data_IF_496038702791
#
_entry.id   IF_496038702791
#
_cell.length_a   1.000
_cell.length_b   1.000
_cell.length_c   1.000
_cell.angle_alpha   90.00
_cell.angle_beta   90.00
_cell.angle_gamma   90.00
#
_symmetry.space_group_name_H-M   'P 1'
#
loop_
_entity.id
_entity.type
_entity.pdbx_description
1 polymer ?
#
# COMPACT_ATOMS: atom_id res chain seq x y z
N UNK A 1 -8.35 18.76 17.84
CA UNK A 1 -8.51 18.68 15.93
C UNK A 1 -9.12 18.00 15.47
N UNK A 2 -10.34 16.76 16.13
CA UNK A 2 -11.00 16.27 15.59
C UNK A 2 -12.07 16.66 14.61
N UNK A 3 -12.69 17.73 15.83
CA UNK A 3 -13.98 18.35 15.65
C UNK A 3 -14.44 18.86 14.17
N UNK A 4 -13.35 19.26 13.54
CA UNK A 4 -13.82 20.32 11.95
C UNK A 4 -14.01 19.33 10.83
N UNK A 5 -13.66 17.61 11.39
CA UNK A 5 -13.79 17.19 10.38
C UNK A 5 -15.38 16.33 10.25
N UNK A 6 -15.59 16.17 11.62
CA UNK A 6 -17.16 15.74 11.89
C UNK A 6 -18.44 16.46 11.74
N UNK A 7 -17.93 18.22 11.51
CA UNK A 7 -19.12 19.17 10.87
C UNK A 7 -19.21 18.97 9.38
N UNK A 8 -18.36 18.70 8.54
CA UNK A 8 -18.49 18.23 6.96
C UNK A 8 -19.35 17.19 6.08
N UNK A 9 -19.20 16.27 7.40
CA UNK A 9 -19.93 14.56 7.21
C UNK A 9 -21.58 14.60 8.02
N UNK A 10 -21.73 15.81 7.69
CA UNK A 10 -23.41 15.90 7.95
C UNK A 10 -24.24 16.04 6.75
N UNK A 11 -23.87 15.69 5.19
CA UNK A 11 -25.23 16.17 4.49
C UNK A 11 -24.78 14.89 3.02
N UNK A 12 -23.91 13.84 3.63
CA UNK A 12 -23.88 12.42 3.01
C UNK A 12 -23.15 11.59 3.53
N UNK A 13 -24.05 10.29 3.73
CA UNK A 13 -23.26 9.28 4.30
C UNK A 13 -21.90 8.92 3.72
N UNK A 14 -20.77 8.69 4.37
CA UNK A 14 -19.58 8.04 3.49
C UNK A 14 -20.12 6.65 2.80
N UNK A 15 -18.98 6.37 1.47
CA UNK A 15 -19.05 5.31 1.01
C UNK A 15 -18.54 4.40 1.39
N UNK A 16 -18.83 3.16 1.16
CA UNK A 16 -17.99 2.04 1.98
C UNK A 16 -16.45 2.26 1.39
N UNK A 17 -16.16 2.37 0.38
CA UNK A 17 -14.70 2.52 -0.21
C UNK A 17 -14.14 4.02 0.53
N UNK A 18 -14.59 5.11 1.16
CA UNK A 18 -14.04 6.08 1.91
C UNK A 18 -13.97 5.66 2.86
N UNK A 19 -14.61 5.12 3.90
CA UNK A 19 -14.54 4.09 5.11
C UNK A 19 -13.33 3.01 5.12
N UNK A 20 -13.30 2.44 4.08
CA UNK A 20 -11.90 1.71 3.83
C UNK A 20 -10.94 2.34 4.01
N UNK A 21 -10.78 3.47 3.46
CA UNK A 21 -9.65 4.31 3.33
C UNK A 21 -9.39 4.68 4.30
N UNK A 22 -10.23 5.31 5.54
CA UNK A 22 -9.76 6.07 6.52
C UNK A 22 -9.52 4.51 7.77
N UNK A 23 -10.64 4.24 7.54
CA UNK A 23 -10.01 2.91 8.73
C UNK A 23 -8.55 2.32 8.80
N UNK A 24 -8.05 1.97 7.36
CA UNK A 24 -6.68 1.49 6.76
C UNK A 24 -5.56 2.39 6.75
N UNK A 25 -6.12 3.86 7.62
CA UNK A 25 -5.16 4.90 6.81
C UNK A 25 -4.37 5.17 5.95
N UNK A 26 -5.46 4.91 4.89
CA UNK A 26 -4.93 4.69 3.20
C UNK A 26 -5.20 6.52 2.97
N UNK A 27 -4.57 7.48 2.25
CA UNK A 27 -4.72 8.50 1.11
C UNK A 27 -4.04 8.65 0.14
N UNK A 28 -4.42 9.33 -0.52
CA UNK A 28 -4.03 9.83 -1.63
C UNK A 28 -3.61 10.95 -2.10
N UNK A 29 -2.06 11.34 -2.05
CA UNK A 29 -2.12 12.58 -2.89
C UNK A 29 -1.52 13.14 -4.07
N UNK A 30 -2.11 13.42 -4.93
CA UNK A 30 -2.02 14.03 -6.43
C UNK A 30 -0.49 14.76 -6.71
N UNK A 31 0.62 13.78 -7.03
CA UNK A 31 1.89 14.18 -7.18
C UNK A 31 2.58 13.83 -5.80
N UNK A 32 2.03 13.19 -5.22
CA UNK A 32 2.99 12.34 -4.02
C UNK A 32 2.55 10.86 -4.26
N UNK A 33 1.51 10.73 -4.56
CA UNK A 33 1.06 9.34 -4.40
C UNK A 33 0.23 8.83 -3.20
N UNK A 34 0.28 7.10 -3.03
CA UNK A 34 -0.55 6.83 -1.79
C UNK A 34 0.26 7.00 -0.72
N UNK A 35 -0.37 7.55 0.65
CA UNK A 35 0.26 7.43 2.05
C UNK A 35 -0.30 6.16 2.74
N UNK A 36 0.05 5.28 3.53
CA UNK A 36 -0.72 4.38 4.62
C UNK A 36 0.48 4.26 5.89
N UNK A 37 -0.61 4.58 6.97
CA UNK A 37 -0.03 4.56 8.43
C UNK A 37 1.16 5.70 8.38
N UNK A 38 0.39 6.68 7.69
CA UNK A 38 1.81 8.06 7.39
C UNK A 38 2.85 7.83 6.69
N UNK A 39 3.12 6.87 6.26
CA UNK A 39 4.15 6.50 5.20
C UNK A 39 4.11 7.05 3.61
N UNK A 40 4.72 7.48 3.24
CA UNK A 40 4.61 7.89 1.77
C UNK A 40 4.99 7.10 0.52
N UNK A 41 4.80 6.49 0.25
CA UNK A 41 4.98 5.30 -0.17
C UNK A 41 6.22 4.88 -1.02
N UNK A 42 5.69 5.93 -2.16
CA UNK A 42 6.51 6.20 -3.79
C UNK A 42 8.01 6.85 -2.98
N UNK A 43 8.08 7.80 -1.99
CA UNK A 43 9.03 8.61 -1.71
C UNK A 43 9.94 7.16 -0.78
N UNK A 44 9.49 6.19 0.36
CA UNK A 44 10.08 5.50 1.96
C UNK A 44 10.37 4.44 1.20
N UNK A 45 8.98 3.57 0.31
CA UNK A 45 9.14 2.07 -0.21
C UNK A 45 9.52 2.04 -2.15
N UNK A 46 9.69 2.98 -2.71
CA UNK A 46 9.93 2.65 -4.28
C UNK A 46 10.94 1.78 -4.38
N UNK A 47 12.01 1.99 -3.84
CA UNK A 47 13.41 1.50 -4.13
C UNK A 47 12.75 -0.08 -3.50
N UNK A 48 12.31 -0.41 -2.30
CA UNK A 48 11.64 -1.58 -2.30
C UNK A 48 10.72 -2.33 -2.56
N UNK A 49 10.01 -1.77 -3.66
CA UNK A 49 8.86 -1.97 -4.56
C UNK A 49 9.43 -2.66 -5.58
N UNK A 50 10.49 -1.67 -6.30
CA UNK A 50 11.47 -2.21 -7.50
C UNK A 50 12.07 -3.28 -7.28
N UNK A 51 12.87 -3.96 -6.07
CA UNK A 51 13.58 -4.58 -5.79
C UNK A 51 12.77 -5.63 -5.77
N UNK A 52 11.77 -5.64 -5.02
CA UNK A 52 10.84 -6.75 -4.75
C UNK A 52 9.85 -7.13 -5.84
N UNK A 53 9.28 -5.79 -6.74
CA UNK A 53 8.38 -6.41 -8.20
C UNK A 53 9.45 -6.90 -8.99
N UNK A 54 10.64 -7.49 -9.11
CA UNK A 54 11.66 -7.45 -10.07
C UNK A 54 12.02 -6.82 -10.70
N UNK A 55 11.77 -5.41 -10.68
CA UNK A 55 11.60 -4.13 -11.28
C UNK A 55 10.70 -3.67 -12.43
N UNK A 56 9.29 -4.46 -12.27
CA UNK A 56 8.12 -4.24 -12.47
C UNK A 56 7.76 -3.12 -12.42
N UNK A 57 7.45 -2.68 -10.81
CA UNK A 57 7.09 -1.81 -10.60
C UNK A 57 7.92 -0.25 -9.95
N UNK A 58 7.98 0.75 -9.84
CA UNK A 58 8.73 1.94 -9.33
C UNK A 58 7.98 2.57 -8.19
N UNK A 59 6.79 2.39 -8.42
CA UNK A 59 5.62 3.63 -7.59
C UNK A 59 3.94 2.42 -7.15
N UNK A 60 3.63 3.07 -6.18
CA UNK A 60 2.41 2.19 -5.76
C UNK A 60 1.12 3.17 -6.76
N UNK A 61 1.02 3.92 -7.62
CA UNK A 61 0.33 4.77 -7.94
C UNK A 61 -0.85 4.04 -9.05
N UNK A 62 -0.26 3.25 -9.76
CA UNK A 62 -1.40 1.57 -10.44
C UNK A 62 -1.14 0.64 -9.77
N UNK A 63 -2.44 0.80 -9.21
CA UNK A 63 -2.91 -0.40 -8.12
C UNK A 63 -3.29 -1.52 -8.88
N UNK A 64 -3.76 -1.37 -10.29
CA UNK A 64 -3.96 -2.45 -10.54
C UNK A 64 -2.53 -3.44 -11.06
N UNK A 65 -1.46 -3.12 -11.52
CA UNK A 65 -0.53 -3.63 -11.85
C UNK A 65 0.07 -4.00 -10.04
N UNK A 66 -0.10 -3.09 -9.37
CA UNK A 66 0.49 -3.44 -7.82
C UNK A 66 -0.59 -4.87 -7.40
N UNK A 67 -1.49 -5.18 -7.88
CA UNK A 67 -2.20 -5.80 -7.74
C UNK A 67 -1.92 -7.58 -7.96
N UNK A 68 -1.86 -7.37 -9.80
CA UNK A 68 -1.33 -8.11 -10.72
C UNK A 68 0.16 -8.51 -10.32
N UNK A 69 1.02 -8.03 -9.69
CA UNK A 69 2.55 -8.45 -9.34
C UNK A 69 2.55 -8.99 -8.09
N UNK A 70 1.30 -8.85 -7.36
CA UNK A 70 1.23 -8.89 -5.50
C UNK A 70 1.97 -10.63 -5.15
N UNK A 71 1.32 -11.65 -5.88
CA UNK A 71 1.96 -12.78 -5.79
C UNK A 71 3.69 -13.03 -6.18
N UNK A 72 3.99 -11.90 -6.95
CA UNK A 72 5.47 -12.09 -6.56
C UNK A 72 6.00 -11.69 -5.95
N UNK A 73 5.73 -10.13 -5.55
CA UNK A 73 6.32 -10.07 -4.50
C UNK A 73 6.16 -10.40 -3.17
N UNK A 74 4.96 -10.92 -2.80
CA UNK A 74 4.63 -11.70 -1.20
C UNK A 74 5.82 -12.69 -1.64
N UNK A 75 5.55 -13.91 -2.41
CA UNK A 75 6.79 -14.97 -2.98
C UNK A 75 8.40 -14.40 -2.64
N UNK A 76 8.50 -13.42 -3.00
CA UNK A 76 9.90 -12.80 -2.60
C UNK A 76 10.41 -12.41 -1.12
N UNK A 77 9.08 -11.87 -0.75
CA UNK A 77 9.14 -11.86 0.59
C UNK A 77 9.53 -12.55 1.66
N UNK A 78 8.73 -14.06 1.11
CA UNK A 78 8.84 -15.12 2.19
C UNK A 78 10.09 -15.89 1.67
N UNK A 79 10.53 -15.83 0.58
CA UNK A 79 12.32 -16.18 0.70
C UNK A 79 12.94 -15.76 1.53
N UNK A 80 13.01 -14.29 1.41
CA UNK A 80 13.74 -13.64 2.26
C UNK A 80 13.77 -14.01 3.88
N UNK A 81 12.26 -14.01 4.17
CA UNK A 81 12.18 -14.12 5.60
C UNK A 81 12.60 -15.86 5.92
N UNK A 82 12.23 -16.80 4.88
CA UNK A 82 12.19 -18.19 5.10
C UNK A 82 13.68 -18.49 5.18
N UNK A 83 14.86 -17.64 4.38
CA UNK A 83 16.06 -18.20 4.20
C UNK A 83 17.14 -16.99 5.50
N UNK A 84 16.66 -16.16 5.99
CA UNK A 84 17.50 -15.26 6.42
C UNK A 84 18.16 -14.62 5.99
N UNK A 85 17.83 -14.04 4.45
CA UNK A 85 18.60 -13.74 3.53
C UNK A 85 18.50 -11.88 3.21
N UNK A 86 18.26 -11.33 4.26
CA UNK A 86 17.70 -10.17 3.60
C UNK A 86 18.79 -8.61 2.81
N UNK A 87 17.93 -8.18 1.75
CA UNK A 87 18.70 -7.18 1.40
C UNK A 87 19.07 -5.74 1.93
N UNK A 88 20.38 -5.97 2.34
CA UNK A 88 20.87 -5.12 3.45
C UNK A 88 21.42 -3.73 2.42
N UNK A 89 21.17 -3.14 1.35
CA UNK A 89 20.71 -2.20 0.50
C UNK A 89 20.07 -1.19 0.98
N UNK A 90 18.89 -2.28 0.87
CA UNK A 90 17.51 -1.83 1.42
C UNK A 90 17.17 -1.44 2.59
N UNK A 91 18.17 -1.88 3.54
CA UNK A 91 17.61 -2.22 5.39
C UNK A 91 16.74 -3.22 5.12
N UNK A 92 16.52 -4.22 4.23
CA UNK A 92 15.36 -5.47 4.52
C UNK A 92 15.56 -6.26 6.22
N UNK A 93 14.65 -6.29 6.83
CA UNK A 93 14.62 -7.04 7.94
C UNK A 93 13.09 -7.69 7.93
N UNK A 94 13.19 -8.72 8.75
CA UNK A 94 11.98 -9.66 8.66
C UNK A 94 10.75 -8.27 8.69
N UNK A 95 10.60 -7.34 10.01
CA UNK A 95 9.41 -6.76 10.81
C UNK A 95 9.13 -5.67 9.51
N UNK A 96 9.83 -5.67 9.08
CA UNK A 96 9.89 -4.33 7.45
C UNK A 96 9.29 -4.54 6.24
N UNK A 97 9.91 -6.58 6.22
CA UNK A 97 8.98 -7.15 5.14
C UNK A 97 7.61 -7.45 5.33
N UNK A 98 7.19 -8.27 6.83
CA UNK A 98 5.79 -8.61 7.18
C UNK A 98 5.26 -6.98 7.35
N UNK A 99 5.73 -6.15 7.96
CA UNK A 99 5.24 -4.40 7.40
C UNK A 99 4.60 -4.39 6.36
N UNK A 100 5.79 -4.58 4.91
CA UNK A 100 5.56 -4.25 3.79
C UNK A 100 4.31 -4.95 3.39
N UNK A 101 4.52 -6.54 3.95
CA UNK A 101 2.97 -7.10 3.09
C UNK A 101 1.94 -6.74 3.80
N UNK A 102 1.80 -6.44 4.78
CA UNK A 102 0.54 -5.60 5.28
C UNK A 102 0.18 -4.54 4.29
N UNK A 103 1.15 -3.51 4.09
CA UNK A 103 0.94 -2.50 3.19
C UNK A 103 0.32 -2.49 1.92
N UNK A 104 0.85 -3.72 1.23
CA UNK A 104 0.42 -4.33 0.06
C UNK A 104 -1.41 -5.07 0.16
N UNK A 105 -1.41 -5.94 1.14
CA UNK A 105 -2.75 -6.25 1.40
C UNK A 105 -3.29 -5.12 1.45
N UNK A 106 -3.22 -4.03 2.12
CA UNK A 106 -4.57 -2.78 2.12
C UNK A 106 -4.54 -1.90 0.77
N UNK A 107 -3.51 -1.98 0.07
CA UNK A 107 -3.90 -1.68 -1.19
C UNK A 107 -4.68 -2.51 -2.04
N UNK A 108 -4.22 -4.00 -2.28
CA UNK A 108 -4.84 -5.02 -2.99
C UNK A 108 -6.25 -5.15 -2.73
N UNK A 109 -6.64 -5.17 -1.20
CA UNK A 109 -7.80 -5.02 -0.90
C UNK A 109 -8.94 -4.15 -1.26
N UNK A 110 -8.04 -2.79 -1.24
CA UNK A 110 -9.58 -2.04 -1.91
C UNK A 110 -9.69 -1.59 -2.78
N UNK A 111 -8.08 -1.89 -3.52
CA UNK A 111 -8.65 -2.11 -5.23
C UNK A 111 -9.37 -3.03 -5.73
N UNK A 112 -9.23 -4.29 -5.01
CA UNK A 112 -9.98 -5.41 -5.22
C UNK A 112 -11.88 -5.41 -5.07
N UNK A 113 -11.92 -4.52 -3.90
CA UNK A 113 -13.28 -4.52 -3.61
C UNK A 113 -13.98 -3.31 -3.98
N UNK A 114 -13.55 -1.75 -4.39
CA UNK A 114 -13.89 -1.24 -4.68
C UNK A 114 -13.52 -0.35 -5.96
N UNK A 115 -12.83 -0.96 -6.73
CA UNK A 115 -11.79 -0.42 -8.29
C UNK A 115 -12.11 -0.85 -9.19
N UNK A 116 -11.73 -2.67 -9.06
CA UNK A 116 -11.55 -3.62 -9.75
C UNK A 116 -12.45 -3.76 -10.72
N UNK A 117 -13.95 -3.74 -10.26
CA UNK A 117 -15.24 -3.65 -10.93
C UNK A 117 -15.92 -2.67 -11.25
N UNK A 118 -15.67 -1.37 -11.01
CA UNK A 118 -16.13 -0.41 -11.53
C UNK A 118 -15.75 0.16 -12.98
N UNK A 119 -16.49 -0.29 -13.92
CA UNK A 119 -16.55 -0.04 -15.30
C UNK A 119 -17.20 0.78 -15.42
#
# INVERSE_FOLDING_TARGET
MFDKISALFKSNKPTAAQLYLEEQNIQYVEGTGYIVDDIQLNQELGARLEYLSNRRLKQFDDLKALYDTAMLINEKIDLEIAHQRFNASLGNTEENLLQFKMILKKLNDYYRNFLRDQK
#
